data_IF_073264574203
#
_entry.id   IF_073264574203
#
_cell.length_a   1.000
_cell.length_b   1.000
_cell.length_c   1.000
_cell.angle_alpha   90.00
_cell.angle_beta   90.00
_cell.angle_gamma   90.00
#
_symmetry.space_group_name_H-M   'P 1'
#
loop_
_entity.id
_entity.type
_entity.pdbx_description
1 polymer ?
#
# COMPACT_ATOMS: atom_id res chain seq x y z
N UNK A 1 -8.01 25.29 -14.49
CA UNK A 1 -8.42 25.10 -14.82
C UNK A 1 -8.80 23.81 -14.44
N UNK A 2 -9.24 23.24 -14.92
CA UNK A 2 -9.51 22.37 -14.19
C UNK A 2 -8.39 21.21 -14.28
N UNK A 3 -7.51 21.30 -14.69
CA UNK A 3 -6.71 20.28 -14.64
C UNK A 3 -6.62 20.19 -13.22
N UNK A 4 -6.06 21.18 -12.33
CA UNK A 4 -6.04 20.94 -10.96
C UNK A 4 -7.56 20.72 -10.25
N UNK A 5 -8.24 20.32 -11.34
CA UNK A 5 -9.43 19.60 -10.74
C UNK A 5 -8.66 18.61 -10.30
N UNK A 6 -7.67 17.64 -11.17
CA UNK A 6 -7.26 16.78 -11.01
C UNK A 6 -6.66 16.50 -9.97
N UNK A 7 -7.14 16.90 -8.66
CA UNK A 7 -6.80 17.38 -7.92
C UNK A 7 -5.41 16.81 -7.21
N UNK A 8 -5.19 16.01 -7.14
CA UNK A 8 -3.92 16.05 -6.54
C UNK A 8 -2.75 15.61 -7.31
N UNK A 9 -3.50 14.80 -8.42
CA UNK A 9 -2.92 14.54 -9.22
C UNK A 9 -1.72 15.22 -9.45
N UNK A 10 -0.47 15.22 -9.27
CA UNK A 10 0.40 16.34 -9.12
C UNK A 10 1.55 15.47 -10.36
N UNK A 11 2.13 16.09 -10.99
CA UNK A 11 3.30 15.69 -11.81
C UNK A 11 4.06 14.55 -11.59
N UNK A 12 4.50 13.71 -12.33
CA UNK A 12 5.46 12.80 -12.50
C UNK A 12 6.60 13.19 -11.55
N UNK A 13 7.12 12.34 -11.42
CA UNK A 13 8.89 12.85 -10.57
C UNK A 13 9.65 12.01 -10.38
N UNK A 14 10.87 12.24 -10.58
CA UNK A 14 11.92 11.07 -10.52
C UNK A 14 12.09 10.97 -8.75
N UNK A 15 11.90 10.02 -7.87
CA UNK A 15 11.94 9.84 -6.70
C UNK A 15 12.77 8.41 -6.12
N UNK A 16 12.92 8.51 -4.97
CA UNK A 16 13.12 7.69 -4.34
C UNK A 16 12.48 6.79 -3.54
N UNK A 17 11.78 5.74 -4.27
CA UNK A 17 10.99 4.78 -3.72
C UNK A 17 11.25 4.38 -2.00
N UNK A 18 11.98 3.85 -2.35
CA UNK A 18 11.95 3.45 -0.63
C UNK A 18 11.91 4.70 0.26
N UNK A 19 12.46 6.16 0.07
CA UNK A 19 12.29 7.43 0.85
C UNK A 19 10.83 7.63 0.94
N UNK A 20 9.82 6.81 -0.69
CA UNK A 20 8.51 7.29 0.23
C UNK A 20 7.81 6.40 0.52
N UNK A 21 7.99 5.18 0.35
CA UNK A 21 7.58 4.25 1.06
C UNK A 21 7.32 4.60 2.60
N UNK A 22 9.07 4.74 3.15
CA UNK A 22 9.37 5.28 4.50
C UNK A 22 8.78 6.10 5.09
N UNK A 23 8.98 7.10 4.57
CA UNK A 23 8.02 8.21 4.69
C UNK A 23 6.31 8.08 5.10
N UNK A 24 5.94 7.17 4.20
CA UNK A 24 4.26 6.95 4.15
C UNK A 24 3.95 5.86 5.38
N UNK A 25 5.34 5.42 5.90
CA UNK A 25 5.16 3.96 6.94
C UNK A 25 5.20 5.15 7.88
N UNK A 26 6.19 5.65 8.38
CA UNK A 26 6.18 6.33 9.11
C UNK A 26 5.12 7.60 9.69
N UNK A 27 4.43 8.25 8.83
CA UNK A 27 3.15 8.83 8.58
C UNK A 27 1.64 8.25 9.35
N UNK A 28 1.92 6.83 8.64
CA UNK A 28 1.06 5.82 8.98
C UNK A 28 0.45 5.44 10.37
N UNK A 29 1.87 5.33 10.97
CA UNK A 29 2.20 4.53 12.22
C UNK A 29 2.27 6.00 13.10
N UNK A 30 2.83 7.02 13.08
CA UNK A 30 2.51 7.73 14.00
C UNK A 30 0.53 8.38 13.56
N UNK A 31 0.20 8.26 12.59
CA UNK A 31 -0.88 8.50 13.08
C UNK A 31 -1.80 7.96 13.94
N UNK A 32 -1.30 6.63 13.40
CA UNK A 32 -2.48 5.34 14.51
C UNK A 32 -2.38 5.68 15.56
N UNK A 33 -1.01 5.77 16.38
CA UNK A 33 -0.58 6.42 17.56
C UNK A 33 -1.82 7.49 18.02
N UNK A 34 -1.52 8.33 17.26
CA UNK A 34 -2.40 9.59 17.76
C UNK A 34 -3.66 9.42 17.66
N UNK A 35 -3.90 8.73 16.92
CA UNK A 35 -5.79 8.21 17.29
C UNK A 35 -5.84 7.17 18.75
N UNK A 36 -5.05 6.45 18.90
CA UNK A 36 -4.68 5.19 20.11
C UNK A 36 -3.47 5.17 20.48
N UNK A 37 -3.04 5.41 21.53
CA UNK A 37 -1.94 5.48 22.34
C UNK A 37 -1.05 4.36 22.68
N UNK A 38 -2.30 3.02 22.54
CA UNK A 38 -2.01 1.81 23.05
C UNK A 38 -1.62 0.81 21.78
N UNK A 39 -2.18 1.62 20.73
CA UNK A 39 -1.55 0.87 19.56
C UNK A 39 -0.21 0.57 19.34
N UNK A 40 0.43 -0.25 18.89
CA UNK A 40 1.97 -1.08 18.90
C UNK A 40 1.50 -2.10 17.80
N UNK A 41 2.90 -2.38 17.12
CA UNK A 41 2.71 -2.90 15.90
C UNK A 41 4.30 -3.03 15.63
N UNK A 42 5.10 -4.20 15.47
CA UNK A 42 6.14 -3.96 14.95
C UNK A 42 6.80 -3.72 13.97
N UNK A 43 7.16 -2.95 13.11
CA UNK A 43 7.35 -3.12 11.58
C UNK A 43 8.58 -3.06 10.98
N UNK A 44 8.62 -4.15 10.16
CA UNK A 44 9.57 -4.44 9.58
C UNK A 44 10.02 -4.03 8.07
N UNK A 45 11.37 -3.77 7.50
CA UNK A 45 11.49 -3.27 6.54
C UNK A 45 12.85 -3.93 5.99
N UNK A 46 12.29 -4.25 4.46
CA UNK A 46 13.41 -5.16 3.84
C UNK A 46 13.31 -4.10 2.57
N UNK A 47 14.14 -3.08 2.39
CA UNK A 47 13.92 -2.19 1.53
C UNK A 47 15.22 -3.09 0.44
N UNK A 48 15.26 -2.79 -0.78
CA UNK A 48 16.06 -3.11 -1.94
C UNK A 48 17.10 -1.71 -1.92
N UNK A 49 18.59 -2.23 -1.31
CA UNK A 49 19.76 -1.09 -1.29
C UNK A 49 19.85 -0.70 -3.07
N UNK A 50 19.36 -1.48 -3.97
CA UNK A 50 19.89 -1.43 -5.31
C UNK A 50 18.79 -0.70 -5.81
N UNK A 51 17.74 -0.12 -5.20
CA UNK A 51 16.46 0.70 -5.90
C UNK A 51 16.97 2.25 -6.64
N UNK A 52 16.90 1.93 -8.12
CA UNK A 52 17.20 3.13 -8.72
C UNK A 52 16.10 3.95 -8.77
N UNK A 53 15.98 5.33 -8.38
CA UNK A 53 14.68 6.17 -8.94
C UNK A 53 14.21 6.06 -9.48
N UNK A 54 12.97 6.01 -9.96
CA UNK A 54 11.47 5.73 -10.18
C UNK A 54 10.92 7.25 -10.64
N UNK A 55 10.01 7.50 -11.55
CA UNK A 55 9.14 8.45 -12.02
C UNK A 55 7.72 7.74 -11.83
N UNK A 56 7.03 8.65 -10.77
CA UNK A 56 5.53 8.25 -10.73
C UNK A 56 4.81 10.01 -9.91
N UNK A 57 3.87 9.48 -9.54
CA UNK A 57 3.55 10.81 -8.77
C UNK A 57 3.40 10.74 -7.27
N UNK A 58 4.49 11.18 -6.47
CA UNK A 58 4.67 11.16 -5.66
C UNK A 58 3.48 11.11 -4.42
N UNK A 59 2.96 12.03 -4.37
CA UNK A 59 1.52 11.97 -3.83
C UNK A 59 0.68 11.67 -3.51
N UNK A 60 0.24 10.69 -4.95
CA UNK A 60 -0.53 9.68 -5.20
C UNK A 60 -0.08 8.41 -4.64
N UNK A 61 0.96 8.07 -4.64
CA UNK A 61 1.75 6.87 -4.40
C UNK A 61 1.94 7.02 -3.00
N UNK A 62 1.97 8.33 -2.26
CA UNK A 62 1.99 7.62 -0.76
C UNK A 62 0.74 7.98 -0.17
N UNK A 63 -0.62 8.34 -0.54
CA UNK A 63 -1.60 7.83 -0.92
C UNK A 63 -1.79 6.17 -0.51
N UNK A 64 -1.64 5.66 -1.86
CA UNK A 64 -1.96 4.12 -1.60
C UNK A 64 -1.16 3.95 -0.70
N UNK A 65 0.26 3.79 -0.36
CA UNK A 65 0.85 3.26 0.51
C UNK A 65 0.25 3.43 2.05
N UNK A 66 -0.39 4.61 2.51
CA UNK A 66 -0.81 5.21 3.13
C UNK A 66 -2.15 4.50 3.64
N UNK A 67 -3.00 4.17 2.73
CA UNK A 67 -3.83 3.02 2.85
C UNK A 67 -3.72 1.98 2.92
N UNK A 68 -2.69 1.26 2.10
CA UNK A 68 -2.37 -0.20 3.02
C UNK A 68 -2.00 -0.44 4.02
N UNK A 69 -1.07 0.33 4.20
CA UNK A 69 -0.50 0.42 5.82
C UNK A 69 -1.50 0.51 6.99
N UNK A 70 -2.54 1.03 6.51
CA UNK A 70 -3.68 1.73 7.20
C UNK A 70 -4.47 0.21 7.56
N UNK A 71 -4.28 -0.18 6.47
CA UNK A 71 -5.25 -1.22 6.62
C UNK A 71 -4.64 -2.65 7.11
N UNK A 72 -3.63 -2.65 7.04
CA UNK A 72 -2.63 -3.84 7.98
C UNK A 72 -2.54 -3.61 9.04
N UNK A 73 -2.44 -2.21 9.66
CA UNK A 73 -2.88 -1.84 10.99
C UNK A 73 -3.81 -2.27 11.48
N UNK A 74 -5.11 -1.89 10.73
CA UNK A 74 -5.97 -2.40 11.41
C UNK A 74 -6.11 -3.75 11.62
N UNK A 75 -6.13 -4.64 10.67
CA UNK A 75 -5.87 -6.07 10.53
C UNK A 75 -5.42 -6.97 11.70
N UNK A 76 -4.05 -6.34 12.18
CA UNK A 76 -3.33 -6.71 12.99
C UNK A 76 -3.95 -6.26 14.49
N UNK A 77 -3.90 -5.23 14.49
CA UNK A 77 -4.66 -4.80 15.43
C UNK A 77 -5.85 -5.52 15.88
N UNK A 78 -6.78 -5.68 15.16
CA UNK A 78 -7.92 -6.99 15.48
C UNK A 78 -7.76 -8.05 15.51
N UNK A 79 -6.96 -8.73 15.16
CA UNK A 79 -6.30 -9.62 15.50
C UNK A 79 -6.13 -9.92 16.92
N UNK A 80 -5.16 -9.00 17.59
CA UNK A 80 -4.13 -8.55 18.73
C UNK A 80 -5.54 -8.78 19.57
N UNK A 81 -6.57 -7.81 19.37
CA UNK A 81 -7.59 -7.86 20.22
C UNK A 81 -8.52 -8.99 20.00
N UNK A 82 -8.70 -9.91 19.42
CA UNK A 82 -9.11 -11.07 19.47
C UNK A 82 -8.77 -12.62 20.23
N UNK A 83 -7.20 -11.84 20.35
CA UNK A 83 -6.23 -13.58 20.87
C UNK A 83 -6.05 -12.91 22.40
N UNK A 84 -6.76 -13.81 23.13
CA UNK A 84 -7.34 -12.99 24.44
C UNK A 84 -6.03 -13.42 25.35
N UNK A 85 -5.05 -13.61 24.88
CA UNK A 85 -3.85 -14.33 26.37
C UNK A 85 -2.42 -13.26 26.27
N UNK A 86 -2.92 -12.03 25.07
CA UNK A 86 -1.40 -11.20 24.61
C UNK A 86 -0.60 -12.27 24.12
N UNK A 87 -0.48 -13.30 23.69
CA UNK A 87 0.70 -13.69 23.16
C UNK A 87 0.62 -13.62 21.74
N UNK A 88 -0.17 -12.88 21.19
CA UNK A 88 0.05 -12.53 19.61
C UNK A 88 0.88 -10.95 19.80
N UNK A 89 1.74 -11.22 18.85
CA UNK A 89 2.48 -9.78 18.46
C UNK A 89 2.06 -9.16 17.05
N UNK A 90 1.70 -8.56 16.77
CA UNK A 90 1.41 -7.64 15.82
C UNK A 90 2.36 -7.33 14.83
N UNK A 91 2.83 -7.56 13.81
CA UNK A 91 3.80 -7.35 12.69
C UNK A 91 3.59 -7.07 11.11
N UNK A 92 3.91 -5.48 10.86
CA UNK A 92 3.92 -5.20 9.04
C UNK A 92 4.97 -5.04 8.97
N UNK A 93 5.74 -5.96 7.75
CA UNK A 93 6.70 -5.78 6.84
C UNK A 93 6.26 -5.54 5.55
N UNK A 94 7.34 -4.54 5.82
CA UNK A 94 7.28 -3.62 3.90
C UNK A 94 8.36 -4.58 3.53
N UNK A 95 8.16 -4.79 2.06
CA UNK A 95 9.31 -5.13 1.28
C UNK A 95 9.36 -4.47 -0.27
N UNK A 96 10.63 -4.09 -0.33
CA UNK A 96 10.86 -3.21 -1.94
C UNK A 96 11.70 -4.14 -2.40
N UNK A 97 11.65 -3.67 -3.86
CA UNK A 97 12.22 -4.98 -4.96
C UNK A 97 12.75 -4.53 -6.41
N UNK A 98 13.91 -3.93 -6.24
CA UNK A 98 14.26 -3.49 -8.04
C UNK A 98 14.51 -4.58 -9.07
N UNK A 99 13.31 -4.55 -9.71
CA UNK A 99 13.26 -5.68 -10.91
C UNK A 99 13.73 -5.33 -12.43
N UNK A 100 14.22 -4.05 -12.53
CA UNK A 100 14.92 -3.56 -13.58
C UNK A 100 13.66 -2.85 -14.27
N UNK A 101 13.00 -3.51 -14.89
CA UNK A 101 11.75 -2.75 -15.69
C UNK A 101 10.56 -2.49 -14.91
N UNK A 102 10.45 -2.87 -13.66
CA UNK A 102 9.72 -2.36 -12.63
C UNK A 102 10.37 -2.38 -11.70
N UNK A 103 9.32 -2.07 -10.37
CA UNK A 103 9.74 -2.17 -9.26
C UNK A 103 8.64 -2.59 -8.21
N UNK A 104 8.99 -3.20 -7.03
CA UNK A 104 7.77 -4.08 -6.52
C UNK A 104 7.87 -4.06 -5.32
N UNK A 105 6.74 -3.35 -4.63
CA UNK A 105 6.58 -3.44 -3.15
C UNK A 105 5.35 -4.54 -2.28
N UNK A 106 5.83 -5.09 -1.85
CA UNK A 106 4.99 -5.76 -0.05
C UNK A 106 4.86 -5.37 0.91
N UNK A 107 3.25 -5.58 1.11
CA UNK A 107 2.95 -4.89 2.29
C UNK A 107 2.57 -6.44 3.33
N UNK A 108 2.80 -7.10 3.66
CA UNK A 108 2.40 -8.07 4.64
C UNK A 108 2.03 -7.84 6.03
N UNK A 109 0.93 -7.69 6.79
CA UNK A 109 0.47 -7.86 8.01
C UNK A 109 0.10 -9.18 8.33
N UNK A 110 -0.03 -9.81 9.70
CA UNK A 110 0.27 -11.01 10.12
C UNK A 110 -1.31 -10.84 11.05
N UNK A 111 -2.33 -10.23 10.42
CA UNK A 111 -4.36 -9.86 11.12
C UNK A 111 -4.88 -11.16 10.67
N UNK A 112 -5.83 -10.40 10.73
CA UNK A 112 -6.84 -11.66 10.82
C UNK A 112 -6.92 -12.26 9.05
N UNK A 113 -6.25 -11.43 8.37
CA UNK A 113 -6.50 -12.20 7.00
C UNK A 113 -7.80 -11.95 6.22
N UNK A 114 -8.22 -12.35 5.05
CA UNK A 114 -9.41 -12.26 4.40
C UNK A 114 -10.14 -13.09 3.56
N UNK A 115 -10.95 -13.77 3.15
CA UNK A 115 -11.37 -15.12 2.60
C UNK A 115 -11.10 -14.71 1.26
N UNK A 116 -11.30 -15.97 0.36
CA UNK A 116 -10.93 -15.57 -0.64
C UNK A 116 -12.06 -14.98 -1.40
N UNK A 117 -13.41 -15.13 -1.03
CA UNK A 117 -14.53 -14.90 -2.37
C UNK A 117 -14.96 -12.84 -1.48
N UNK A 118 -13.70 -12.31 -0.13
CA UNK A 118 -14.05 -10.91 0.22
C UNK A 118 -12.95 -10.38 -0.88
N UNK A 119 -11.74 -11.26 -0.98
CA UNK A 119 -10.59 -10.34 -1.79
C UNK A 119 -11.22 -10.16 -3.46
N UNK A 120 -11.80 -10.81 -3.73
CA UNK A 120 -12.49 -10.70 -5.15
C UNK A 120 -13.51 -9.14 -5.37
N UNK A 121 -13.77 -8.59 -3.87
CA UNK A 121 -14.39 -7.43 -4.15
C UNK A 121 -13.87 -6.31 -3.54
N UNK A 122 -12.41 -6.33 -2.74
CA UNK A 122 -11.56 -5.82 -2.00
C UNK A 122 -11.62 -4.01 -3.12
N UNK A 123 -11.29 -4.33 -4.15
CA UNK A 123 -11.54 -2.98 -4.93
C UNK A 123 -12.34 -2.06 -5.55
N UNK A 124 -13.34 -2.45 -5.43
CA UNK A 124 -14.52 -2.08 -5.32
C UNK A 124 -15.08 -0.92 -4.92
N UNK A 125 -15.13 0.03 -5.41
CA UNK A 125 -15.66 1.40 -4.93
C UNK A 125 -17.01 0.87 -3.32
N UNK A 126 -16.86 1.42 -2.34
CA UNK A 126 -17.31 1.54 -1.16
C UNK A 126 -17.55 -0.09 -0.50
N UNK A 127 -16.67 -0.79 -0.97
CA UNK A 127 -16.68 -2.08 -0.33
C UNK A 127 -15.74 -1.81 1.18
N UNK A 128 -16.33 -2.10 1.97
CA UNK A 128 -15.72 -2.73 3.80
C UNK A 128 -15.84 -3.53 3.90
N UNK A 129 -15.08 -3.99 4.91
CA UNK A 129 -15.77 -5.22 5.97
C UNK A 129 -15.40 -4.66 7.53
N UNK A 130 -15.05 -3.23 7.59
CA UNK A 130 -15.09 -2.55 8.39
C UNK A 130 -16.27 -1.81 9.45
N UNK A 131 -16.70 -2.06 10.86
CA UNK A 131 -17.80 -1.58 10.82
C UNK A 131 -18.24 -0.07 10.43
N UNK A 132 -19.67 0.35 10.52
CA UNK A 132 -20.45 1.34 9.81
C UNK A 132 -19.18 2.49 10.73
N UNK A 133 -18.96 3.37 9.85
CA UNK A 133 -18.18 4.88 10.36
C UNK A 133 -16.60 4.70 10.46
N UNK A 134 -16.67 3.51 10.16
CA UNK A 134 -14.75 3.25 10.23
C UNK A 134 -14.07 3.09 8.93
N UNK A 135 -14.82 2.72 8.09
CA UNK A 135 -14.38 2.66 6.72
C UNK A 135 -15.33 3.21 5.77
N UNK A 136 -14.73 4.21 4.78
CA UNK A 136 -15.62 4.33 3.51
C UNK A 136 -15.58 3.91 2.73
N UNK A 137 -14.60 2.50 2.42
CA UNK A 137 -14.72 1.36 1.48
C UNK A 137 -14.35 1.80 -0.04
N UNK A 138 -13.45 3.50 -0.20
CA UNK A 138 -12.87 3.80 -1.41
C UNK A 138 -11.34 3.97 -0.94
N UNK A 139 -10.95 3.49 -0.17
CA UNK A 139 -9.33 3.26 0.06
C UNK A 139 -8.92 2.65 -1.16
N UNK A 140 -9.13 1.19 -1.04
CA UNK A 140 -8.91 0.34 -1.98
C UNK A 140 -8.84 0.65 -3.55
N UNK A 141 -10.04 1.17 -3.97
CA UNK A 141 -10.46 1.13 -4.65
C UNK A 141 -9.65 2.42 -5.61
N UNK A 142 -9.64 3.80 -4.71
CA UNK A 142 -8.92 5.03 -5.31
C UNK A 142 -7.49 3.88 -5.49
N UNK A 143 -6.74 3.58 -4.53
CA UNK A 143 -5.12 2.88 -5.20
C UNK A 143 -4.81 2.05 -5.87
N UNK A 144 -6.34 1.38 -6.09
CA UNK A 144 -6.56 0.38 -7.26
C UNK A 144 -6.39 1.08 -8.17
N UNK A 145 -7.36 2.91 -8.61
CA UNK A 145 -7.04 3.50 -10.07
C UNK A 145 -5.02 4.05 -9.64
N UNK A 146 -5.17 4.51 -8.66
CA UNK A 146 -3.57 5.03 -8.98
C UNK A 146 -2.56 3.86 -9.28
N UNK A 147 -2.66 2.92 -9.01
CA UNK A 147 -1.46 1.88 -9.41
C UNK A 147 -2.16 1.74 -10.98
N UNK A 148 -3.11 1.36 -11.08
CA UNK A 148 -3.12 0.70 -12.40
C UNK A 148 -3.50 1.76 -13.44
N UNK A 149 -4.44 2.80 -13.60
CA UNK A 149 -4.76 3.66 -14.13
C UNK A 149 -3.74 5.08 -14.20
N UNK A 150 -2.95 5.24 -13.34
CA UNK A 150 -2.59 6.34 -13.09
C UNK A 150 -0.79 6.01 -13.75
N UNK A 151 -0.57 4.94 -13.40
CA UNK A 151 1.02 4.32 -12.89
C UNK A 151 0.89 3.20 -14.02
N UNK A 152 -0.04 2.25 -14.49
CA UNK A 152 -0.14 1.53 -15.63
C UNK A 152 0.33 0.24 -15.23
N UNK A 153 0.40 0.39 -13.36
CA UNK A 153 1.32 -0.92 -12.52
C UNK A 153 0.52 -1.98 -12.17
N UNK A 154 0.50 -2.95 -11.65
CA UNK A 154 -0.81 -3.64 -11.00
C UNK A 154 -0.77 -3.91 -9.36
N UNK A 155 -1.80 -4.00 -9.00
CA UNK A 155 -1.91 -4.28 -7.61
C UNK A 155 -2.23 -5.91 -7.20
N UNK A 156 -2.05 -6.63 -6.38
CA UNK A 156 -2.16 -7.69 -6.12
C UNK A 156 -3.18 -8.18 -5.04
N UNK A 157 -3.51 -9.16 -3.94
CA UNK A 157 -3.72 -9.26 -2.65
C UNK A 157 -3.74 -11.16 -2.37
N UNK A 158 -2.47 -11.42 -1.88
CA UNK A 158 -2.83 -12.47 -1.28
C UNK A 158 -3.11 -12.80 0.23
N UNK A 159 -3.47 -13.52 0.99
CA UNK A 159 -4.25 -13.67 2.30
C UNK A 159 -4.83 -15.19 2.33
N UNK A 160 -4.63 -15.54 3.52
CA UNK A 160 -4.52 -16.70 4.10
C UNK A 160 -5.96 -16.54 5.43
N UNK A 161 -6.80 -16.35 5.51
CA UNK A 161 -8.11 -16.12 7.02
C UNK A 161 -7.12 -16.63 8.07
N UNK A 162 -7.06 -15.92 9.31
CA UNK A 162 -5.92 -16.20 10.37
C UNK A 162 -4.89 -16.27 10.44
N UNK A 163 -4.20 -15.68 9.42
CA UNK A 163 -2.53 -15.80 9.45
C UNK A 163 -2.17 -14.26 8.56
N UNK A 164 -2.38 -14.23 7.46
CA UNK A 164 -1.93 -12.75 7.39
C UNK A 164 -3.24 -12.53 5.86
N UNK A 165 -2.64 -10.78 5.30
CA UNK A 165 -2.90 -10.40 4.04
C UNK A 165 -1.74 -9.97 3.62
N UNK A 166 -1.18 -10.15 2.65
CA UNK A 166 -0.07 -9.16 1.85
C UNK A 166 -0.98 -8.75 0.13
N UNK A 167 0.14 -7.34 0.86
CA UNK A 167 -0.85 -6.37 -1.09
C UNK A 167 0.83 -6.51 -1.20
N UNK A 168 0.85 -7.05 -2.50
CA UNK A 168 1.98 -6.32 -3.86
C UNK A 168 1.30 -5.50 -4.86
N UNK A 169 1.99 -4.23 -4.99
CA UNK A 169 2.34 -3.34 -5.75
C UNK A 169 3.38 -3.45 -6.57
N UNK A 170 3.05 -3.19 -8.07
CA UNK A 170 3.95 -3.32 -9.03
C UNK A 170 4.00 -2.25 -9.80
N UNK A 171 5.09 -1.37 -10.21
CA UNK A 171 5.03 -0.19 -10.97
C UNK A 171 5.92 -0.21 -12.06
N UNK A 172 5.84 -0.28 -13.27
CA UNK A 172 6.67 -0.02 -14.52
C UNK A 172 7.31 1.25 -14.40
N UNK A 173 8.61 1.02 -14.36
CA UNK A 173 9.60 1.89 -15.28
C UNK A 173 9.25 3.01 -16.39
N UNK A 174 9.04 4.06 -16.38
CA UNK A 174 8.81 4.73 -17.61
C UNK A 174 9.65 4.37 -18.65
N UNK A 175 9.96 4.64 -19.76
CA UNK A 175 10.55 4.07 -21.06
C UNK A 175 10.75 4.98 -21.22
N UNK A 176 12.01 5.48 -21.12
CA UNK A 176 13.15 6.44 -21.56
C UNK A 176 12.62 6.57 -23.25
N UNK A 177 12.28 7.38 -23.36
CA UNK A 177 12.04 8.06 -24.71
C UNK A 177 11.55 6.52 -25.36
N UNK A 178 11.42 6.19 -25.16
CA UNK A 178 10.87 5.15 -25.44
C UNK A 178 11.38 5.10 -26.60
N UNK A 179 11.35 6.00 -26.72
CA UNK A 179 11.80 6.08 -27.87
C UNK A 179 12.70 4.86 -27.79
N UNK A 180 13.26 5.11 -27.76
CA UNK A 180 13.95 4.10 -27.72
C UNK A 180 12.93 3.31 -27.98
N UNK A 181 11.89 3.07 -27.48
CA UNK A 181 11.32 1.75 -28.21
C UNK A 181 10.87 2.22 -29.40
N UNK A 182 10.93 3.19 -29.65
CA UNK A 182 10.77 3.50 -31.00
C UNK A 182 11.67 3.08 -31.56
N UNK A 183 12.48 2.49 -31.44
CA UNK A 183 13.29 2.42 -31.93
C UNK A 183 13.00 0.92 -32.00
N UNK A 184 12.45 0.64 -32.20
CA UNK A 184 11.98 -0.24 -32.26
C UNK A 184 11.67 -0.78 -32.97
#
# INVERSE_FOLDING_TARGET
>A
MLEHSRGGSGERRSVDLNGVVEEALNLAYHGARAQDQTFNITLERQFDAAMAPIELVPQDITRVFLNLFGNGFYAANKRRGEADDGSFKPVLTVTTLELGDAVEVKVRDNGTGIPPDITEKLFQPFFTTKPTGEGTGLGLSISYEIVTQQHRGTILVDSRVGEFTEFTVRLPRARPAAGSEAAQ
#
